data_IF_882521745323
#
_entry.id   IF_882521745323
#
_cell.length_a   1.000
_cell.length_b   1.000
_cell.length_c   1.000
_cell.angle_alpha   90.00
_cell.angle_beta   90.00
_cell.angle_gamma   90.00
#
_symmetry.space_group_name_H-M   'P 1'
#
loop_
_entity.id
_entity.type
_entity.pdbx_description
1 polymer ?
#
# COMPACT_ATOMS: atom_id res chain seq x y z
N UNK A 1 -3.02 -5.97 26.53
CA UNK A 1 -3.52 -6.24 25.14
C UNK A 1 -2.93 -4.71 24.69
N UNK A 2 -1.71 -5.16 23.66
CA UNK A 2 -0.66 -3.77 23.27
C UNK A 2 -2.16 -3.11 22.13
N UNK A 3 -2.11 -1.81 22.96
CA UNK A 3 -3.15 -1.23 22.01
C UNK A 3 -2.44 -0.34 20.84
N UNK A 4 -3.01 -0.57 19.98
CA UNK A 4 -2.70 0.15 18.70
C UNK A 4 -3.53 0.63 18.16
N UNK A 5 -4.25 1.96 18.84
CA UNK A 5 -5.34 2.79 18.34
C UNK A 5 -4.10 4.15 18.32
N UNK A 6 -3.56 4.68 16.86
CA UNK A 6 -2.84 5.46 16.69
C UNK A 6 -3.09 6.64 17.32
N UNK A 7 -4.64 7.18 17.89
CA UNK A 7 -5.06 8.04 18.17
C UNK A 7 -6.12 7.95 19.17
N UNK A 8 -6.18 7.37 20.38
CA UNK A 8 -7.40 7.72 21.41
C UNK A 8 -7.01 8.32 22.15
N UNK A 9 -7.26 9.47 21.92
CA UNK A 9 -6.69 11.07 22.73
C UNK A 9 -5.24 11.53 22.28
N UNK A 10 -4.63 11.05 21.34
CA UNK A 10 -3.47 12.15 21.02
C UNK A 10 -3.55 13.52 20.21
N UNK A 11 -4.43 14.04 21.31
CA UNK A 11 -3.55 15.84 21.06
C UNK A 11 -2.04 15.89 20.52
N UNK A 12 -2.22 15.63 18.99
CA UNK A 12 -0.66 16.22 18.48
C UNK A 12 -0.85 17.49 18.07
N UNK A 13 0.59 18.54 18.56
CA UNK A 13 0.10 19.86 18.51
C UNK A 13 -0.12 19.90 16.98
N UNK A 14 -1.03 20.57 16.86
CA UNK A 14 -1.44 21.51 15.79
C UNK A 14 -0.27 21.91 14.30
N UNK A 15 0.67 22.47 15.05
CA UNK A 15 2.22 23.27 14.32
C UNK A 15 2.91 22.43 13.81
N UNK A 16 2.82 21.20 14.01
CA UNK A 16 3.76 20.29 13.06
C UNK A 16 2.87 19.24 12.25
N UNK A 17 2.01 19.95 11.54
CA UNK A 17 1.26 18.93 10.62
C UNK A 17 1.28 20.07 9.60
N UNK A 18 1.08 21.44 9.89
CA UNK A 18 1.06 22.55 8.59
C UNK A 18 1.78 22.20 7.30
N UNK A 19 3.22 21.69 7.54
CA UNK A 19 3.97 21.62 6.61
C UNK A 19 4.35 20.08 5.76
N UNK A 20 3.23 19.41 6.34
CA UNK A 20 2.92 18.32 5.34
C UNK A 20 2.31 18.64 4.27
N UNK A 21 3.09 18.18 3.12
CA UNK A 21 2.09 18.08 1.75
C UNK A 21 1.15 17.21 1.27
N UNK A 22 -0.02 16.73 1.66
CA UNK A 22 -0.73 15.48 1.63
C UNK A 22 -0.63 15.46 -0.23
N UNK A 23 -0.05 14.04 -0.59
CA UNK A 23 -0.34 14.57 -2.36
C UNK A 23 -1.34 12.77 -2.71
N UNK A 24 -2.17 13.13 -3.75
CA UNK A 24 -3.44 12.19 -3.80
C UNK A 24 -2.57 11.57 -5.18
N UNK A 25 -2.00 10.34 -4.83
CA UNK A 25 -1.44 9.47 -5.60
C UNK A 25 -2.33 8.73 -6.29
N UNK A 26 -2.19 8.38 -8.19
CA UNK A 26 -2.90 7.40 -8.66
C UNK A 26 -2.40 6.02 -9.02
N UNK A 27 -3.29 5.15 -8.39
CA UNK A 27 -2.98 4.11 -7.96
C UNK A 27 -4.49 2.81 -8.69
N UNK A 28 -4.08 1.89 -9.13
CA UNK A 28 -5.44 0.65 -9.17
C UNK A 28 -6.15 0.59 -8.55
N UNK A 29 -7.07 0.98 -8.86
CA UNK A 29 -8.56 0.82 -8.32
C UNK A 29 -9.27 -0.49 -8.17
N UNK A 30 -9.55 -0.99 -6.82
CA UNK A 30 -10.24 -2.08 -6.39
C UNK A 30 -11.88 -1.68 -6.68
N UNK A 31 -12.29 -3.02 -7.82
CA UNK A 31 -13.52 -2.82 -7.61
C UNK A 31 -14.75 -3.58 -6.54
N UNK A 32 -14.34 -4.35 -5.86
CA UNK A 32 -14.71 -5.14 -5.09
C UNK A 32 -14.23 -4.20 -3.79
N UNK A 33 -14.63 -4.91 -2.00
CA UNK A 33 -14.62 -4.63 -0.88
C UNK A 33 -13.87 -5.28 -0.30
N UNK A 34 -13.40 -6.40 -1.15
CA UNK A 34 -12.89 -8.06 -0.34
C UNK A 34 -11.29 -7.89 -0.49
N UNK A 35 -10.33 -7.93 -1.85
CA UNK A 35 -9.66 -7.76 -1.65
C UNK A 35 -8.43 -6.50 -1.44
N UNK A 36 -8.62 -5.48 -0.74
CA UNK A 36 -8.37 -4.61 -0.43
C UNK A 36 -6.82 -4.58 0.58
N UNK A 37 -6.39 -5.41 1.24
CA UNK A 37 -5.12 -5.68 1.62
C UNK A 37 -4.12 -6.12 0.49
N UNK A 38 -4.83 -7.07 -0.61
CA UNK A 38 -4.01 -7.32 -1.48
C UNK A 38 -3.64 -5.64 -2.66
N UNK A 39 -4.42 -5.34 -2.79
CA UNK A 39 -4.08 -4.08 -3.09
C UNK A 39 -3.36 -2.89 -3.00
N UNK A 40 -2.97 -3.22 -1.63
CA UNK A 40 -2.59 -2.05 -0.61
C UNK A 40 -0.87 -2.92 -1.06
N UNK A 41 -1.18 -4.56 -0.64
CA UNK A 41 0.40 -4.68 -0.79
C UNK A 41 1.28 -4.88 -2.07
N UNK A 42 0.02 -5.37 -3.03
CA UNK A 42 0.61 -5.26 -4.47
C UNK A 42 1.65 -3.58 -4.98
N UNK A 43 0.84 -2.64 -4.81
CA UNK A 43 1.10 -1.52 -4.79
C UNK A 43 2.28 -1.15 -4.45
N UNK A 44 2.56 -1.56 -2.71
CA UNK A 44 3.77 -0.93 -2.04
C UNK A 44 5.24 -2.36 -2.57
N UNK A 45 4.47 -3.41 -3.02
CA UNK A 45 5.69 -4.30 -3.90
C UNK A 45 6.32 -3.53 -4.89
N UNK A 46 5.17 -2.90 -5.74
CA UNK A 46 5.58 -2.24 -6.91
C UNK A 46 6.39 -0.77 -6.79
N UNK A 47 6.48 -0.09 -5.75
CA UNK A 47 7.21 1.07 -5.10
C UNK A 47 8.79 0.65 -4.91
N UNK A 48 8.32 -0.82 -4.30
CA UNK A 48 9.86 -1.14 -3.90
C UNK A 48 10.65 -1.58 -5.14
N UNK A 49 10.20 -2.21 -6.07
CA UNK A 49 10.38 -2.70 -7.17
C UNK A 49 10.95 -1.25 -8.51
N UNK A 50 10.14 -0.51 -8.06
CA UNK A 50 10.35 0.93 -9.06
C UNK A 50 11.96 1.50 -8.59
N UNK A 51 12.23 1.30 -7.42
CA UNK A 51 13.45 1.87 -6.96
C UNK A 51 13.49 3.09 -7.47
N UNK A 52 11.98 3.93 -7.10
CA UNK A 52 12.10 5.14 -7.30
C UNK A 52 12.59 6.17 -6.08
N UNK A 53 13.40 7.20 -6.27
CA UNK A 53 13.67 8.00 -4.86
C UNK A 53 12.05 9.02 -4.35
N UNK A 54 11.32 8.87 -5.14
CA UNK A 54 10.01 9.36 -5.00
C UNK A 54 8.40 8.41 -5.74
N UNK A 55 7.45 8.40 -4.85
CA UNK A 55 6.00 8.28 -5.27
C UNK A 55 5.16 8.63 -6.58
N UNK A 56 5.56 8.43 -7.44
CA UNK A 56 5.05 9.46 -9.24
C UNK A 56 3.59 9.57 -7.91
N UNK A 57 3.58 10.88 -8.59
CA UNK A 57 1.58 11.39 -8.64
C UNK A 57 0.78 10.59 -9.55
N UNK A 58 1.06 10.32 -10.74
CA UNK A 58 0.64 9.28 -11.60
C UNK A 58 0.73 7.78 -11.44
N UNK A 59 0.58 7.05 -12.23
CA UNK A 59 1.24 5.59 -12.09
C UNK A 59 2.79 5.88 -12.11
N UNK A 60 3.70 4.49 -11.79
CA UNK A 60 4.67 4.11 -11.95
C UNK A 60 4.41 3.26 -13.36
N UNK A 61 5.41 3.88 -14.10
CA UNK A 61 5.42 3.79 -15.35
C UNK A 61 5.18 2.47 -15.88
N UNK A 62 5.78 1.33 -15.17
CA UNK A 62 5.49 -0.47 -15.79
C UNK A 62 5.03 -0.77 -14.65
N UNK A 63 4.07 -0.06 -14.26
CA UNK A 63 3.28 -0.72 -13.61
C UNK A 63 1.95 -0.70 -13.83
N UNK A 64 1.37 0.70 -14.53
CA UNK A 64 0.66 1.50 -14.77
C UNK A 64 -1.22 0.52 -15.49
N UNK A 65 -1.89 0.29 -14.87
CA UNK A 65 -2.86 0.01 -14.96
C UNK A 65 -4.13 0.19 -14.05
N UNK A 66 -5.88 0.16 -14.53
CA UNK A 66 -6.96 0.54 -13.76
C UNK A 66 -7.37 -0.15 -12.50
N UNK A 67 -6.84 -1.56 -12.77
CA UNK A 67 -7.49 -2.47 -11.65
C UNK A 67 -6.08 -3.21 -11.73
N UNK A 68 -5.72 -4.32 -10.75
CA UNK A 68 -5.56 -5.39 -10.81
C UNK A 68 -5.57 -6.69 -11.16
N UNK A 69 -5.39 -7.48 -11.89
CA UNK A 69 -5.91 -8.67 -12.65
C UNK A 69 -6.01 -9.29 -11.21
N UNK A 70 -6.86 -10.77 -11.39
CA UNK A 70 -6.49 -11.91 -10.26
C UNK A 70 -5.23 -12.41 -10.20
N UNK A 71 -4.54 -12.27 -11.39
CA UNK A 71 -3.13 -13.25 -11.27
C UNK A 71 -2.34 -12.11 -10.40
N UNK A 72 -2.35 -11.36 -10.24
CA UNK A 72 -1.66 -10.30 -10.24
C UNK A 72 -1.93 -10.03 -8.39
N UNK A 73 -2.98 -10.31 -8.41
CA UNK A 73 -3.56 -10.79 -6.18
C UNK A 73 -2.98 -12.29 -6.05
N UNK A 74 -2.96 -12.87 -6.84
CA UNK A 74 -2.28 -14.59 -6.67
C UNK A 74 -0.94 -14.58 -6.14
N UNK A 75 -0.09 -13.87 -7.44
CA UNK A 75 1.20 -13.79 -6.56
C UNK A 75 0.96 -13.24 -5.22
N UNK A 76 0.79 -12.40 -4.91
CA UNK A 76 1.00 -11.79 -3.56
C UNK A 76 0.53 -12.78 -2.59
N UNK A 77 -0.79 -13.44 -3.22
CA UNK A 77 -1.27 -14.46 -1.70
C UNK A 77 -0.19 -15.56 -1.27
N UNK A 78 0.15 -15.85 -2.80
CA UNK A 78 1.64 -17.13 -3.08
C UNK A 78 2.98 -17.01 -2.54
N UNK A 79 3.12 -15.84 -2.34
CA UNK A 79 4.36 -15.14 -2.13
C UNK A 79 4.40 -14.87 -0.52
N UNK A 80 2.89 -14.41 -0.22
CA UNK A 80 2.72 -14.33 1.25
C UNK A 80 2.72 -15.79 2.52
N UNK A 81 2.05 -16.76 1.23
CA UNK A 81 1.95 -17.66 1.78
C UNK A 81 3.36 -18.48 2.08
N UNK A 82 4.13 -18.60 1.22
CA UNK A 82 5.93 -19.25 1.24
C UNK A 82 5.92 -18.46 2.43
N UNK A 83 6.58 -16.75 2.12
CA UNK A 83 6.95 -16.14 3.29
C UNK A 83 6.58 -16.99 5.08
N UNK A 84 5.32 -16.86 5.26
CA UNK A 84 4.97 -17.37 6.26
C UNK A 84 4.84 -18.84 6.56
N UNK A 85 5.26 -19.95 5.62
CA UNK A 85 5.86 -21.27 5.89
C UNK A 85 7.02 -21.57 6.63
N UNK A 86 8.03 -20.39 5.30
CA UNK A 86 9.28 -20.28 5.81
C UNK A 86 9.88 -19.79 6.95
N UNK A 87 8.77 -19.12 7.61
CA UNK A 87 9.12 -18.66 9.01
C UNK A 87 8.94 -19.57 9.84
N UNK A 88 8.50 -20.76 9.56
CA UNK A 88 7.74 -22.06 10.77
C UNK A 88 9.82 -22.66 10.89
#
# INVERSE_FOLDING_TARGET
LQVFRSARDAQVSKNKFNNISWVRVQCPRQENGIDCGYFVMRFMKEILISKLNEIPKLYIDDFKCVTYSKDKLREIQEEWCQFMLDLK
#
